data_IF_451344264187
#
_entry.id   IF_451344264187
#
_cell.length_a   1.000
_cell.length_b   1.000
_cell.length_c   1.000
_cell.angle_alpha   90.00
_cell.angle_beta   90.00
_cell.angle_gamma   90.00
#
_symmetry.space_group_name_H-M   'P 1'
#
loop_
_entity.id
_entity.type
_entity.pdbx_description
1 polymer ?
#
# COMPACT_ATOMS: atom_id res chain seq x y z
N UNK A 1 14.23 -9.97 -2.17
CA UNK A 1 14.46 -10.85 -3.35
C UNK A 1 13.26 -11.65 -3.60
N UNK A 2 12.54 -12.23 -2.04
CA UNK A 2 11.82 -12.94 -2.39
C UNK A 2 10.36 -13.10 -2.15
N UNK A 3 10.08 -11.49 -2.01
CA UNK A 3 9.07 -10.56 -2.45
C UNK A 3 8.74 -10.58 -3.67
N UNK A 4 9.57 -10.29 -4.81
CA UNK A 4 9.85 -10.16 -6.18
C UNK A 4 9.68 -11.12 -7.27
N UNK A 5 9.79 -12.63 -6.38
CA UNK A 5 9.24 -13.46 -7.15
C UNK A 5 8.33 -14.17 -7.08
N UNK A 6 7.81 -13.65 -5.69
CA UNK A 6 6.33 -13.87 -5.59
C UNK A 6 5.22 -12.90 -6.59
N UNK A 7 5.84 -11.63 -6.11
CA UNK A 7 5.33 -10.65 -7.46
C UNK A 7 5.21 -10.82 -8.60
N UNK A 8 6.14 -11.96 -9.57
CA UNK A 8 6.38 -12.34 -10.55
C UNK A 8 5.19 -13.17 -11.10
N UNK A 9 4.56 -13.76 -9.82
CA UNK A 9 3.40 -14.66 -10.34
C UNK A 9 2.08 -13.94 -10.30
N UNK A 10 2.02 -12.72 -8.99
CA UNK A 10 1.05 -12.22 -9.00
C UNK A 10 0.39 -11.11 -9.92
N UNK A 11 1.60 -10.73 -10.80
CA UNK A 11 1.01 -9.80 -11.86
C UNK A 11 0.32 -10.19 -13.01
N UNK A 12 0.66 -11.57 -13.52
CA UNK A 12 -0.06 -12.21 -14.40
C UNK A 12 -1.60 -12.45 -13.50
N UNK A 13 -1.57 -13.34 -12.60
CA UNK A 13 -3.15 -13.32 -12.00
C UNK A 13 -3.49 -12.73 -12.17
N UNK A 14 -3.43 -11.27 -11.44
CA UNK A 14 -3.91 -10.10 -11.14
C UNK A 14 -4.40 -9.10 -12.89
N UNK A 15 -4.12 -9.62 -13.79
CA UNK A 15 -3.98 -9.25 -15.11
C UNK A 15 -4.45 -10.02 -15.43
N UNK A 16 -5.16 -11.51 -15.56
CA UNK A 16 -6.44 -12.18 -15.93
C UNK A 16 -7.25 -11.98 -15.15
N UNK A 17 -7.41 -11.60 -13.90
CA UNK A 17 -8.50 -11.38 -12.77
C UNK A 17 -9.08 -10.03 -13.06
N UNK A 18 -8.48 -9.20 -14.18
CA UNK A 18 -8.85 -7.66 -14.19
C UNK A 18 -9.47 -8.16 -15.95
N UNK A 19 -9.15 -9.05 -16.29
CA UNK A 19 -9.67 -8.93 -17.50
C UNK A 19 -10.92 -9.76 -17.57
N UNK A 20 -11.30 -10.61 -16.57
CA UNK A 20 -12.34 -11.62 -16.86
C UNK A 20 -13.33 -10.58 -15.65
N UNK A 21 -13.26 -10.26 -14.69
CA UNK A 21 -14.48 -9.21 -13.63
C UNK A 21 -14.59 -8.13 -14.29
N UNK A 22 -13.95 -7.27 -14.92
CA UNK A 22 -14.30 -5.52 -15.28
C UNK A 22 -12.71 -4.78 -14.68
N UNK A 23 -12.86 -3.74 -14.46
CA UNK A 23 -11.75 -3.40 -14.32
C UNK A 23 -11.75 -2.43 -12.86
N UNK A 24 -12.71 -2.20 -12.45
CA UNK A 24 -13.14 -1.46 -11.79
C UNK A 24 -13.47 -1.97 -10.31
N UNK A 25 -14.25 -3.50 -10.44
CA UNK A 25 -14.37 -4.10 -9.26
C UNK A 25 -12.02 -4.71 -8.57
N UNK A 26 -11.60 -5.08 -9.47
CA UNK A 26 -10.17 -5.77 -8.78
C UNK A 26 -9.67 -4.22 -8.35
N UNK A 27 -9.83 -2.99 -9.13
CA UNK A 27 -9.19 -1.88 -8.63
C UNK A 27 -9.81 -1.75 -7.00
N UNK A 28 -10.60 -1.65 -6.93
CA UNK A 28 -11.67 -1.22 -5.68
C UNK A 28 -11.43 -2.32 -4.51
N UNK A 29 -11.21 -3.50 -4.89
CA UNK A 29 -11.12 -4.64 -3.74
C UNK A 29 -9.44 -4.49 -3.32
N UNK A 30 -8.44 -4.24 -3.82
CA UNK A 30 -6.75 -3.96 -3.61
C UNK A 30 -6.64 -2.82 -3.22
N UNK A 31 -7.93 -1.67 -3.36
CA UNK A 31 -7.23 0.09 -2.71
C UNK A 31 -8.07 -0.43 -1.21
N UNK A 32 -9.44 -1.32 -0.92
CA UNK A 32 -9.56 -1.69 -0.15
C UNK A 32 -8.82 -2.85 0.88
N UNK A 33 -8.36 -3.52 0.78
CA UNK A 33 -6.97 -4.01 1.27
C UNK A 33 -6.09 -3.71 1.07
N UNK A 34 -5.52 -2.70 0.56
CA UNK A 34 -4.15 -1.95 1.47
C UNK A 34 -4.31 -1.22 2.32
N UNK A 35 -5.67 -0.77 2.59
CA UNK A 35 -6.06 0.24 3.49
C UNK A 35 -6.33 -0.16 4.86
N UNK A 36 -6.75 -2.05 4.73
CA UNK A 36 -6.83 -2.36 5.70
C UNK A 36 -5.60 -3.07 6.64
N UNK A 37 -4.25 -3.48 5.16
CA UNK A 37 -3.33 -3.96 5.45
C UNK A 37 -2.32 -2.66 5.84
N UNK A 38 -2.19 -1.62 5.88
CA UNK A 38 -1.57 -0.97 6.19
C UNK A 38 -1.88 -0.64 7.83
N UNK A 39 -2.47 -0.61 8.27
CA UNK A 39 -2.91 -0.67 9.85
C UNK A 39 -2.05 -1.52 10.41
N UNK A 40 -2.11 -3.01 10.21
CA UNK A 40 -1.61 -4.02 11.16
C UNK A 40 0.40 -3.91 10.35
N UNK A 41 0.70 -3.59 9.73
CA UNK A 41 2.00 -3.25 9.33
C UNK A 41 2.60 -2.37 10.02
N UNK A 42 1.97 -1.04 10.34
CA UNK A 42 2.60 0.06 11.20
C UNK A 42 2.30 -0.36 12.73
N UNK A 43 1.46 -1.03 13.05
CA UNK A 43 1.83 -2.14 14.45
C UNK A 43 2.72 -2.94 14.48
N UNK A 44 3.24 -3.71 13.56
CA UNK A 44 4.19 -4.47 14.04
C UNK A 44 5.81 -4.05 13.57
N UNK A 45 5.76 -2.96 13.25
CA UNK A 45 6.66 -2.32 12.84
C UNK A 45 7.37 -1.42 14.01
N UNK A 46 6.51 -0.60 14.58
CA UNK A 46 6.41 0.08 15.97
C UNK A 46 7.10 -0.91 16.93
N UNK A 47 6.85 -2.08 17.21
CA UNK A 47 6.57 -2.69 18.70
C UNK A 47 8.04 -3.58 18.28
N UNK A 48 9.20 -3.40 19.36
CA UNK A 48 10.62 -3.89 19.05
C UNK A 48 10.54 -5.79 19.71
N UNK A 49 9.70 -5.54 19.71
CA UNK A 49 9.37 -7.17 20.40
C UNK A 49 9.15 -8.25 19.67
N UNK A 50 8.58 -8.42 17.95
CA UNK A 50 8.53 -9.04 17.32
C UNK A 50 9.74 -9.37 16.46
N UNK A 51 9.80 -10.55 16.76
CA UNK A 51 11.01 -11.44 15.42
C UNK A 51 11.15 -11.04 14.15
N UNK A 52 12.56 -10.56 13.69
CA UNK A 52 12.61 -10.38 12.53
C UNK A 52 12.31 -10.77 11.06
N UNK A 53 11.58 -12.32 11.25
CA UNK A 53 10.55 -12.66 10.42
C UNK A 53 9.56 -12.71 10.47
N UNK A 54 8.51 -12.28 11.40
CA UNK A 54 7.84 -11.19 11.47
C UNK A 54 7.48 -10.32 10.57
N UNK A 55 8.12 -9.23 10.78
CA UNK A 55 8.32 -7.86 10.36
C UNK A 55 8.48 -8.61 8.70
N UNK A 56 9.49 -9.38 8.31
CA UNK A 56 9.71 -9.53 7.00
C UNK A 56 8.30 -10.18 6.37
N UNK A 57 7.63 -11.07 6.68
CA UNK A 57 6.65 -11.97 6.24
C UNK A 57 5.20 -10.50 6.44
N UNK A 58 5.20 -9.58 6.95
CA UNK A 58 4.00 -8.80 6.68
C UNK A 58 4.79 -8.00 5.30
N UNK A 59 6.24 -7.55 5.32
CA UNK A 59 6.75 -6.19 4.34
C UNK A 59 6.27 -7.25 3.03
N UNK A 60 6.53 -8.70 2.72
CA UNK A 60 6.12 -9.36 1.70
C UNK A 60 4.47 -8.98 1.16
N UNK A 61 3.66 -9.60 2.05
CA UNK A 61 2.32 -9.30 2.48
C UNK A 61 1.77 -8.18 1.42
N UNK A 62 2.53 -6.87 2.30
CA UNK A 62 1.47 -5.59 1.62
C UNK A 62 2.14 -5.33 0.77
N UNK A 63 3.78 -5.40 0.29
CA UNK A 63 4.32 -5.16 -1.33
C UNK A 63 3.47 -5.92 -2.09
N UNK A 64 2.95 -6.85 -1.91
CA UNK A 64 2.41 -7.63 -2.67
C UNK A 64 0.99 -7.37 -3.39
N UNK A 65 -0.02 -7.02 -2.12
CA UNK A 65 -1.39 -6.28 -2.66
C UNK A 65 -1.00 -4.64 -2.88
N UNK A 66 -0.28 -3.97 -1.89
CA UNK A 66 -0.64 -2.19 -2.04
C UNK A 66 0.44 -2.01 -2.97
N UNK A 67 1.52 -2.54 -3.82
CA UNK A 67 2.44 -2.04 -4.75
C UNK A 67 2.34 -2.79 -5.73
N UNK A 68 2.85 -4.25 -6.04
CA UNK A 68 2.93 -4.93 -6.91
C UNK A 68 1.36 -4.90 -7.57
N UNK A 69 0.43 -5.43 -6.85
CA UNK A 69 -1.07 -5.44 -7.67
C UNK A 69 -1.87 -4.09 -7.60
N UNK A 70 -1.43 -3.86 -7.46
CA UNK A 70 -1.93 -2.03 -7.69
C UNK A 70 -1.40 -1.57 -9.51
N UNK A 71 -0.05 -1.76 -8.89
CA UNK A 71 0.80 -0.80 -9.96
C UNK A 71 0.16 -1.55 -11.30
N UNK A 72 0.64 -3.50 -11.10
CA UNK A 72 -0.55 -4.06 -12.58
C UNK A 72 -1.44 -3.74 -13.08
N UNK A 73 -2.58 -3.34 -12.33
CA UNK A 73 -3.61 -2.71 -12.63
C UNK A 73 -3.84 -0.97 -13.10
N UNK A 74 -3.37 -0.29 -12.46
CA UNK A 74 -3.16 1.29 -12.83
C UNK A 74 -2.48 1.17 -14.25
N UNK A 75 -1.48 0.31 -14.51
CA UNK A 75 -0.83 0.15 -15.67
C UNK A 75 -1.73 0.28 -16.90
N UNK A 76 -2.56 -1.02 -17.20
CA UNK A 76 -3.68 -1.43 -17.71
C UNK A 76 -4.57 -0.55 -17.93
N UNK A 77 -5.63 -0.10 -16.93
CA UNK A 77 -6.28 1.18 -17.08
C UNK A 77 -5.85 1.97 -17.42
N UNK A 78 -4.47 2.71 -17.22
CA UNK A 78 -3.83 4.08 -18.15
C UNK A 78 -3.81 4.02 -19.38
N UNK A 79 -3.70 2.66 -19.44
CA UNK A 79 -3.43 2.26 -21.24
C UNK A 79 -4.85 2.61 -22.00
N UNK A 80 -5.64 2.20 -21.68
CA UNK A 80 -7.09 2.45 -22.14
C UNK A 80 -7.60 3.64 -22.53
N UNK A 81 -7.31 4.75 -21.12
CA UNK A 81 -7.88 5.79 -20.96
C UNK A 81 -7.12 6.87 -22.33
N UNK A 82 -5.74 6.68 -22.22
CA UNK A 82 -5.22 7.52 -23.18
C UNK A 82 -5.05 7.01 -24.90
N UNK A 83 -5.68 6.41 -25.34
CA UNK A 83 -5.61 5.55 -26.68
C UNK A 83 -4.56 5.39 -27.06
N UNK A 84 -4.47 5.43 -28.25
CA UNK A 84 -3.06 5.15 -28.64
C UNK A 84 -1.80 6.18 -29.29
N UNK A 85 -2.73 7.52 -29.67
CA UNK A 85 -2.21 8.59 -29.93
C UNK A 85 -1.27 9.53 -28.47
N UNK A 86 0.37 9.32 -29.05
CA UNK A 86 0.57 10.27 -27.44
C UNK A 86 0.92 9.20 -26.11
N UNK A 87 0.48 7.82 -26.41
CA UNK A 87 0.26 7.18 -25.04
C UNK A 87 1.31 7.21 -23.97
N UNK A 88 2.54 6.83 -24.33
CA UNK A 88 3.77 7.11 -23.36
C UNK A 88 3.86 8.32 -23.04
N UNK A 89 3.70 9.97 -23.27
CA UNK A 89 3.70 11.07 -22.90
C UNK A 89 2.54 11.23 -21.69
N UNK A 90 1.72 10.55 -22.27
CA UNK A 90 0.31 10.69 -21.15
C UNK A 90 0.47 9.50 -19.70
N UNK A 91 0.54 8.76 -20.11
CA UNK A 91 1.03 8.12 -19.06
C UNK A 91 2.53 8.46 -18.22
N UNK A 92 3.40 8.95 -18.46
CA UNK A 92 4.51 10.12 -17.67
C UNK A 92 3.90 10.70 -16.76
N UNK A 93 3.15 12.04 -17.40
CA UNK A 93 2.94 12.83 -17.23
C UNK A 93 1.93 12.45 -15.63
N UNK A 94 0.93 11.69 -16.29
CA UNK A 94 -0.02 10.89 -15.04
C UNK A 94 0.82 10.47 -13.93
N UNK A 95 1.97 9.54 -13.93
CA UNK A 95 2.94 9.03 -13.39
C UNK A 95 3.36 10.19 -12.36
N UNK A 96 4.08 10.68 -12.84
CA UNK A 96 5.30 11.77 -12.38
C UNK A 96 4.45 13.03 -11.43
N UNK A 97 2.95 13.16 -12.27
CA UNK A 97 2.28 14.05 -11.22
C UNK A 97 1.49 13.31 -9.81
N UNK A 98 1.03 12.22 -10.16
CA UNK A 98 0.49 11.42 -8.94
C UNK A 98 1.88 11.14 -8.28
N UNK A 99 3.42 10.84 -8.53
CA UNK A 99 4.09 10.62 -7.16
C UNK A 99 4.77 11.42 -6.66
N UNK A 100 5.11 12.79 -7.44
CA UNK A 100 5.33 14.13 -6.83
C UNK A 100 4.27 14.80 -5.60
N UNK A 101 2.81 14.57 -6.16
CA UNK A 101 1.95 15.34 -4.88
C UNK A 101 2.28 13.98 -3.56
N UNK A 102 2.36 12.71 -4.28
CA UNK A 102 2.11 12.03 -3.05
C UNK A 102 3.58 11.57 -2.26
N UNK A 103 4.32 11.50 -2.72
CA UNK A 103 5.77 11.56 -2.30
C UNK A 103 5.97 13.05 -1.91
N UNK A 104 5.94 14.25 -2.08
CA UNK A 104 6.18 15.30 -1.31
C UNK A 104 5.17 15.51 -0.33
N UNK A 105 3.57 15.66 -0.53
CA UNK A 105 3.31 15.48 0.61
C UNK A 105 2.93 14.64 2.02
N UNK A 106 3.09 13.60 1.34
CA UNK A 106 3.12 12.25 1.94
C UNK A 106 4.10 12.38 3.39
N UNK A 107 5.04 12.87 3.42
CA UNK A 107 6.24 12.77 4.78
C UNK A 107 6.27 13.93 5.20
N UNK A 108 5.42 15.19 4.65
CA UNK A 108 5.42 16.16 5.59
C UNK A 108 4.40 15.83 6.38
N UNK A 109 3.14 15.50 6.00
CA UNK A 109 1.85 15.60 6.44
C UNK A 109 2.40 14.48 7.09
N UNK A 110 2.87 13.34 7.20
CA UNK A 110 3.25 11.82 8.15
C UNK A 110 4.38 12.81 9.12
N UNK A 111 5.07 13.52 8.84
CA UNK A 111 5.80 14.47 9.85
C UNK A 111 5.20 15.22 11.09
N UNK A 112 4.11 15.99 10.86
CA UNK A 112 2.98 17.16 10.99
C UNK A 112 2.10 16.09 12.28
N UNK A 113 1.54 14.68 11.85
CA UNK A 113 1.28 14.25 12.20
C UNK A 113 1.31 13.18 13.57
N UNK A 114 2.93 13.00 13.12
CA UNK A 114 3.98 12.48 14.10
C UNK A 114 3.83 13.17 14.98
N UNK A 115 4.20 14.46 14.88
CA UNK A 115 4.86 15.42 15.86
C UNK A 115 2.98 15.86 16.53
N UNK A 116 2.01 16.20 16.49
CA UNK A 116 1.13 15.88 16.76
C UNK A 116 0.48 14.85 17.68
N UNK A 117 0.92 13.31 17.20
CA UNK A 117 0.02 12.31 17.78
C UNK A 117 0.87 11.95 18.81
N UNK A 118 2.11 12.58 19.19
CA UNK A 118 3.30 12.21 20.48
C UNK A 118 2.32 13.28 22.12
N UNK A 119 1.30 13.79 21.82
CA UNK A 119 0.27 14.34 22.53
C UNK A 119 -0.74 13.29 22.63
N UNK A 120 -1.29 12.61 21.89
CA UNK A 120 -2.22 11.55 21.76
C UNK A 120 -1.75 10.21 22.13
N UNK A 121 -0.98 10.19 21.39
CA UNK A 121 0.01 8.33 21.55
C UNK A 121 0.17 8.34 23.01
N UNK A 122 0.42 9.02 24.07
CA UNK A 122 0.70 8.96 25.21
C UNK A 122 -0.78 8.61 26.03
N UNK A 123 -2.34 9.15 25.42
CA UNK A 123 -2.83 9.15 26.24
C UNK A 123 -3.53 7.61 25.55
N UNK A 124 -3.46 7.22 24.24
CA UNK A 124 -3.51 6.03 23.36
C UNK A 124 -2.80 4.45 24.08
N UNK A 125 -1.81 4.85 24.60
CA UNK A 125 -0.88 3.79 24.82
C UNK A 125 -0.82 3.76 26.00
N UNK A 126 -1.34 4.05 27.19
CA UNK A 126 -1.48 4.01 28.92
C UNK A 126 -3.10 3.57 28.48
N UNK A 127 -4.11 4.10 27.50
CA UNK A 127 -5.60 3.16 27.74
C UNK A 127 -5.28 1.60 26.99
N UNK A 128 -4.20 1.66 26.22
CA UNK A 128 -4.38 -0.08 25.16
C UNK A 128 -3.07 -0.78 26.29
N UNK A 129 -2.18 -0.26 27.01
CA UNK A 129 -1.40 -1.02 28.11
C UNK A 129 -2.26 -1.19 29.02
N UNK A 130 -3.20 -0.68 29.49
CA UNK A 130 -4.39 -1.17 30.92
C UNK A 130 -4.92 -1.96 30.28
N UNK A 131 -5.50 -2.43 28.82
CA UNK A 131 -5.76 -3.81 28.45
C UNK A 131 -5.10 -5.19 28.04
N UNK A 132 -3.44 -5.08 28.27
CA UNK A 132 -2.86 -6.14 27.93
C UNK A 132 -2.36 -6.44 29.24
N UNK A 133 -3.15 -5.91 30.56
CA UNK A 133 -2.67 -6.80 31.75
C UNK A 133 -3.82 -7.14 32.96
N UNK A 134 -4.77 -7.65 31.89
CA UNK A 134 -5.36 -8.36 32.43
C UNK A 134 -6.39 -9.53 31.54
N UNK A 135 -5.48 -9.97 30.89
CA UNK A 135 -5.35 -11.31 30.47
C UNK A 135 -3.93 -12.05 30.08
#
# INVERSE_FOLDING_TARGET
MISSVIGFITIPLLGWLSDKYGRRLPYIILNISAIILAWPMLSIVVDKTYSPGVIMAALIVIHNFAVLGLFALENITMAEIFGSRNRFTRMAISKEAGGLVAVGFGPVLAGIFCNMTRFLAAHLKLCWCSTRVLV
#
